data_IF_750994775040
#
_entry.id   IF_750994775040
#
_cell.length_a   1.000
_cell.length_b   1.000
_cell.length_c   1.000
_cell.angle_alpha   90.00
_cell.angle_beta   90.00
_cell.angle_gamma   90.00
#
_symmetry.space_group_name_H-M   'P 1'
#
loop_
_entity.id
_entity.type
_entity.pdbx_description
1 polymer ?
#
# COMPACT_ATOMS: atom_id res chain seq x y z
N UNK A 1 -47.02 3.38 5.77
CA UNK A 1 -45.76 3.40 6.96
C UNK A 1 -44.71 3.85 6.21
N UNK A 2 -44.08 5.11 6.33
CA UNK A 2 -43.18 5.79 5.66
C UNK A 2 -41.58 5.16 5.71
N UNK A 3 -41.41 4.89 4.41
CA UNK A 3 -39.71 4.20 4.58
C UNK A 3 -39.01 5.40 5.14
N UNK A 4 -38.24 5.23 6.20
CA UNK A 4 -37.42 6.33 6.62
C UNK A 4 -36.01 5.56 5.82
N UNK A 5 -35.88 6.71 5.22
CA UNK A 5 -34.17 6.68 4.66
C UNK A 5 -33.08 6.46 5.72
N UNK A 6 -32.45 6.16 6.08
CA UNK A 6 -31.56 6.00 6.86
C UNK A 6 -30.06 6.86 6.16
N UNK A 7 -30.20 8.18 6.25
CA UNK A 7 -28.88 8.87 5.35
C UNK A 7 -27.62 8.02 6.55
N UNK A 8 -26.32 7.21 5.78
CA UNK A 8 -25.58 7.18 6.46
C UNK A 8 -24.56 8.72 7.02
N UNK A 9 -24.23 8.20 8.36
CA UNK A 9 -23.40 9.18 9.19
C UNK A 9 -22.23 9.55 8.41
N UNK A 10 -22.61 10.82 7.90
CA UNK A 10 -21.62 11.56 7.50
C UNK A 10 -20.00 11.46 8.32
N UNK A 11 -18.99 10.83 7.72
CA UNK A 11 -17.91 10.86 8.71
C UNK A 11 -17.43 11.79 9.18
N UNK A 12 -16.88 12.81 10.62
CA UNK A 12 -16.43 14.04 10.41
C UNK A 12 -15.37 14.16 9.49
N UNK A 13 -15.20 15.44 9.01
CA UNK A 13 -14.10 15.86 8.15
C UNK A 13 -13.70 14.58 6.91
N UNK A 14 -14.43 14.68 5.91
CA UNK A 14 -14.01 13.72 4.93
C UNK A 14 -13.02 14.74 4.07
N UNK A 15 -11.97 14.02 3.88
CA UNK A 15 -10.35 14.38 3.20
C UNK A 15 -11.19 14.79 1.88
N UNK A 16 -10.93 16.47 0.96
CA UNK A 16 -11.16 15.77 0.03
C UNK A 16 -9.97 15.18 -1.01
N UNK A 17 -10.27 14.93 -2.05
CA UNK A 17 -9.47 14.12 -2.77
C UNK A 17 -8.13 14.25 -3.64
N UNK A 18 -7.76 15.40 -4.30
CA UNK A 18 -6.93 16.06 -3.93
C UNK A 18 -5.65 16.38 -2.93
N UNK A 19 -6.40 16.49 -1.38
CA UNK A 19 -5.64 16.92 -0.30
C UNK A 19 -4.90 15.03 -0.02
N UNK A 20 -5.98 13.87 -0.34
CA UNK A 20 -5.49 12.88 0.30
C UNK A 20 -4.74 12.29 -1.22
N UNK A 21 -4.44 12.38 -2.23
CA UNK A 21 -3.65 12.23 -3.28
C UNK A 21 -2.18 13.14 -2.88
N UNK A 22 -2.09 14.24 -2.48
CA UNK A 22 -1.22 14.89 -1.78
C UNK A 22 -0.24 14.45 -0.99
N UNK A 23 -1.40 13.87 -0.27
CA UNK A 23 -0.56 13.77 1.47
C UNK A 23 -0.78 11.97 1.98
N UNK A 24 -1.71 11.19 1.34
CA UNK A 24 -1.43 9.80 1.70
C UNK A 24 0.22 9.22 1.14
N UNK A 25 0.79 9.05 2.88
CA UNK A 25 1.92 8.39 2.35
C UNK A 25 1.89 7.07 2.82
N UNK A 26 3.00 5.96 2.83
CA UNK A 26 2.82 4.59 3.07
C UNK A 26 3.49 4.74 4.70
N UNK A 27 2.06 3.97 5.68
CA UNK A 27 1.91 4.27 7.21
C UNK A 27 2.56 2.12 6.97
N UNK A 28 3.20 2.33 8.35
CA UNK A 28 4.03 0.92 8.83
C UNK A 28 4.12 0.90 10.38
N UNK A 29 3.75 1.93 11.03
CA UNK A 29 3.61 1.89 12.71
C UNK A 29 2.22 1.69 12.50
N UNK A 30 1.01 0.68 13.18
CA UNK A 30 -0.10 0.77 13.87
C UNK A 30 -0.57 0.78 15.06
N UNK A 31 -1.36 1.08 15.64
CA UNK A 31 -1.71 0.64 17.20
C UNK A 31 -2.00 -0.99 16.97
N UNK A 32 -2.79 -1.29 18.21
CA UNK A 32 -3.42 -2.68 18.25
C UNK A 32 -4.47 -2.65 18.26
N UNK A 33 -5.40 -1.28 17.71
CA UNK A 33 -6.91 -1.49 17.56
C UNK A 33 -7.39 -2.12 16.21
N UNK A 34 -8.21 -3.05 16.44
CA UNK A 34 -8.89 -3.67 15.00
C UNK A 34 -9.74 -2.70 14.37
N UNK A 35 -9.79 -2.87 13.20
CA UNK A 35 -10.39 -1.94 12.31
C UNK A 35 -12.00 -2.36 12.13
N UNK A 36 -13.00 -2.53 11.89
CA UNK A 36 -14.28 -2.43 12.26
C UNK A 36 -14.80 -3.36 10.99
N UNK A 37 -15.53 -4.40 10.64
CA UNK A 37 -15.45 -4.85 9.52
C UNK A 37 -16.48 -4.12 8.71
N UNK A 38 -17.40 -2.95 9.42
CA UNK A 38 -18.17 -1.99 8.43
C UNK A 38 -16.69 -1.32 7.70
N UNK A 39 -16.07 -0.80 8.19
CA UNK A 39 -14.94 0.36 7.58
C UNK A 39 -14.01 -0.54 6.63
N UNK A 40 -14.15 -2.00 7.00
CA UNK A 40 -13.05 -2.48 5.80
C UNK A 40 -14.28 -2.68 4.72
N UNK A 41 -15.21 -3.15 4.70
CA UNK A 41 -16.42 -2.91 3.39
C UNK A 41 -16.60 -2.02 2.82
N UNK A 42 -16.46 -0.92 3.90
CA UNK A 42 -16.42 0.59 2.91
C UNK A 42 -14.97 0.60 2.18
N UNK A 43 -13.71 0.57 2.96
CA UNK A 43 -12.41 0.44 2.32
C UNK A 43 -12.46 -0.50 0.97
N UNK A 44 -13.30 -1.73 1.03
CA UNK A 44 -12.92 -2.88 0.15
C UNK A 44 -13.89 -2.26 -1.28
N UNK A 45 -15.27 -1.54 -0.93
CA UNK A 45 -16.29 -1.12 -1.96
C UNK A 45 -15.32 -0.10 -2.54
N UNK A 46 -15.02 0.89 -1.97
CA UNK A 46 -14.13 1.64 -2.63
C UNK A 46 -12.71 0.89 -3.84
N UNK A 47 -12.29 0.37 -3.14
CA UNK A 47 -10.84 -0.51 -3.96
C UNK A 47 -11.64 -1.07 -5.25
N UNK A 48 -12.99 -1.65 -5.11
CA UNK A 48 -13.26 -2.06 -6.70
C UNK A 48 -13.94 -1.29 -7.63
N UNK A 49 -14.00 -0.03 -7.16
CA UNK A 49 -14.48 1.26 -8.42
C UNK A 49 -13.18 1.38 -8.78
N UNK A 50 -12.23 1.05 -8.51
CA UNK A 50 -10.78 1.14 -9.89
C UNK A 50 -10.96 0.73 -11.80
N UNK A 51 -10.83 0.68 -12.43
CA UNK A 51 -10.89 0.74 -13.55
C UNK A 51 -9.90 -0.49 -13.88
N UNK A 52 -10.70 -1.06 -14.64
CA UNK A 52 -9.69 -2.42 -15.30
C UNK A 52 -9.84 -2.69 -16.85
N UNK A 53 -9.01 -3.30 -17.18
CA UNK A 53 -8.93 -3.81 -19.00
C UNK A 53 -10.25 -4.22 -19.66
N UNK A 54 -11.17 -3.99 -20.21
CA UNK A 54 -12.42 -4.14 -20.96
C UNK A 54 -13.42 -4.14 -19.76
N UNK A 55 -13.42 -3.68 -18.69
CA UNK A 55 -14.22 -3.70 -17.71
C UNK A 55 -14.25 -5.17 -16.84
N UNK A 56 -12.94 -5.85 -17.11
CA UNK A 56 -13.45 -7.43 -16.22
C UNK A 56 -13.39 -7.79 -15.04
N UNK A 57 -13.02 -6.47 -14.26
CA UNK A 57 -13.13 -6.65 -12.97
C UNK A 57 -12.08 -7.85 -12.03
N UNK A 58 -11.09 -8.47 -12.31
CA UNK A 58 -10.35 -9.22 -12.00
C UNK A 58 -9.81 -9.94 -10.82
N UNK A 59 -9.83 -8.25 -9.98
CA UNK A 59 -9.00 -8.25 -8.53
C UNK A 59 -10.12 -8.95 -7.53
N UNK A 60 -9.06 -9.50 -7.03
CA UNK A 60 -9.98 -10.27 -5.61
C UNK A 60 -8.98 -10.21 -4.54
N UNK A 61 -10.03 -9.36 -3.24
CA UNK A 61 -9.32 -9.63 -2.09
C UNK A 61 -9.68 -10.66 -0.80
N UNK A 62 -8.16 -11.04 -0.28
CA UNK A 62 -8.44 -12.13 0.82
C UNK A 62 -8.21 -11.08 1.66
N UNK A 63 -8.65 -11.04 3.05
CA UNK A 63 -8.91 -10.27 4.43
C UNK A 63 -8.12 -10.85 5.16
N UNK A 64 -7.40 -10.91 5.87
CA UNK A 64 -6.71 -11.55 6.93
C UNK A 64 -6.72 -11.07 8.31
N UNK A 65 -7.36 -10.94 9.36
CA UNK A 65 -7.55 -10.56 10.62
C UNK A 65 -6.68 -11.38 11.16
N UNK A 66 -7.95 -12.28 12.13
CA UNK A 66 -7.88 -13.22 13.62
C UNK A 66 -7.96 -14.70 13.44
N UNK A 67 -8.57 -15.08 11.97
CA UNK A 67 -8.67 -16.12 12.21
C UNK A 67 -7.56 -17.32 11.80
N UNK A 68 -7.75 -18.63 12.36
CA UNK A 68 -6.83 -19.56 12.16
C UNK A 68 -5.42 -19.31 10.68
N UNK A 69 -5.87 -19.25 9.49
CA UNK A 69 -5.39 -19.06 8.29
C UNK A 69 -4.72 -17.97 8.17
N UNK A 70 -5.56 -16.89 8.84
CA UNK A 70 -4.90 -15.72 8.89
C UNK A 70 -3.68 -15.55 9.97
N UNK A 71 -3.61 -16.17 10.87
CA UNK A 71 -2.60 -16.33 11.91
C UNK A 71 -1.42 -16.78 11.10
N UNK A 72 -1.60 -17.96 10.75
CA UNK A 72 -0.53 -18.09 10.09
C UNK A 72 -0.27 -17.93 8.96
N UNK A 73 -0.70 -17.60 7.96
CA UNK A 73 -0.53 -16.45 6.95
C UNK A 73 0.35 -15.68 7.08
N UNK A 74 -0.20 -14.33 7.99
CA UNK A 74 0.87 -13.58 8.47
C UNK A 74 1.96 -13.80 9.00
N UNK A 75 1.90 -15.42 9.97
CA UNK A 75 3.19 -15.84 10.35
C UNK A 75 4.18 -15.76 9.33
N UNK A 76 3.59 -16.63 8.39
CA UNK A 76 4.91 -16.66 6.98
C UNK A 76 4.78 -15.68 6.25
N UNK A 77 4.45 -14.44 6.34
CA UNK A 77 4.39 -13.27 5.62
C UNK A 77 5.75 -12.41 6.57
N UNK A 78 5.59 -12.50 7.74
CA UNK A 78 6.47 -12.18 9.06
C UNK A 78 7.59 -12.49 8.58
N UNK A 79 8.04 -13.68 8.39
CA UNK A 79 8.86 -14.39 8.37
C UNK A 79 9.74 -13.88 6.95
N UNK A 80 8.85 -14.08 5.73
CA UNK A 80 9.31 -13.40 4.72
C UNK A 80 9.76 -12.31 4.07
N UNK A 81 9.42 -11.20 5.46
CA UNK A 81 9.45 -9.72 5.27
C UNK A 81 10.59 -9.56 6.05
N UNK A 82 11.00 -10.33 7.29
CA UNK A 82 12.34 -10.09 7.77
C UNK A 82 13.33 -10.95 6.95
N UNK A 83 13.61 -11.89 6.36
CA UNK A 83 14.24 -12.36 5.35
C UNK A 83 14.51 -11.03 4.72
N UNK A 84 13.46 -10.57 3.52
CA UNK A 84 13.91 -9.77 2.68
C UNK A 84 14.22 -8.21 2.59
N UNK A 85 13.66 -8.07 4.04
CA UNK A 85 14.82 -6.88 4.95
C UNK A 85 16.04 -7.25 5.25
N UNK A 86 16.21 -8.16 6.16
CA UNK A 86 17.31 -8.69 6.08
C UNK A 86 19.00 -8.56 4.78
N UNK A 87 18.34 -9.05 4.11
CA UNK A 87 18.86 -9.06 2.49
C UNK A 87 18.70 -8.08 2.19
N UNK A 88 18.03 -6.88 2.29
CA UNK A 88 17.77 -5.31 1.66
C UNK A 88 18.61 -4.63 2.54
N UNK A 89 18.89 -4.74 3.68
CA UNK A 89 19.77 -3.94 4.47
C UNK A 89 21.30 -4.09 4.24
N UNK A 90 21.97 -5.10 3.56
CA UNK A 90 23.25 -5.11 2.87
C UNK A 90 23.25 -4.88 1.53
N UNK A 91 22.72 -4.84 1.00
CA UNK A 91 22.09 -4.61 -0.04
C UNK A 91 22.15 -2.82 -0.79
N UNK A 92 21.31 -2.20 0.25
CA UNK A 92 21.51 -1.11 -0.23
C UNK A 92 22.41 -0.09 0.98
N UNK A 93 22.90 -0.94 1.38
CA UNK A 93 23.86 -0.41 2.66
C UNK A 93 23.43 0.49 4.15
N UNK A 94 22.14 -0.07 4.48
CA UNK A 94 21.14 0.79 5.65
C UNK A 94 22.18 0.11 7.08
N UNK A 95 23.44 -0.52 6.53
CA UNK A 95 24.18 -0.56 7.84
C UNK A 95 25.65 -0.14 7.55
N UNK A 96 25.42 0.82 6.69
CA UNK A 96 27.04 1.58 6.48
C UNK A 96 26.84 3.06 6.25
N UNK A 97 27.66 3.46 6.10
CA UNK A 97 27.33 5.04 5.32
C UNK A 97 26.77 6.08 6.23
N UNK A 98 26.15 6.64 6.08
CA UNK A 98 24.59 7.16 6.44
C UNK A 98 23.69 6.64 7.45
N UNK A 99 23.82 5.14 6.82
CA UNK A 99 22.93 4.38 7.78
C UNK A 99 23.27 3.86 9.29
N UNK A 100 24.72 4.37 9.85
CA UNK A 100 25.21 4.00 11.15
C UNK A 100 25.08 5.52 11.94
N UNK A 101 24.72 6.51 11.26
CA UNK A 101 24.18 7.95 12.22
C UNK A 101 22.53 7.82 12.54
N UNK A 102 22.45 7.44 13.52
CA UNK A 102 20.93 7.50 14.22
C UNK A 102 20.11 8.38 13.66
N UNK A 103 20.78 10.20 13.38
CA UNK A 103 20.29 11.35 13.20
C UNK A 103 19.67 11.10 11.63
N UNK A 104 20.52 10.68 10.30
CA UNK A 104 20.41 10.20 9.31
C UNK A 104 18.83 10.05 8.86
N UNK A 105 18.29 10.42 7.71
CA UNK A 105 17.07 10.13 7.04
C UNK A 105 16.98 8.33 7.10
N UNK A 106 18.18 7.36 5.76
CA UNK A 106 18.32 6.64 5.94
C UNK A 106 18.18 5.50 7.56
N UNK A 107 19.03 6.15 8.29
CA UNK A 107 18.56 5.46 9.92
C UNK A 107 17.42 5.39 10.59
N UNK A 108 16.71 6.55 10.29
CA UNK A 108 15.31 6.74 10.54
C UNK A 108 14.75 5.90 9.67
N UNK A 109 14.56 5.50 8.49
CA UNK A 109 13.89 4.52 7.89
C UNK A 109 13.97 2.90 8.04
N UNK A 110 15.39 3.21 8.66
CA UNK A 110 16.04 0.92 8.95
C UNK A 110 15.15 1.05 9.66
N UNK A 111 14.84 1.86 10.76
CA UNK A 111 14.01 1.56 12.75
C UNK A 111 12.92 1.26 11.87
N UNK A 112 12.50 2.19 11.56
CA UNK A 112 10.63 2.45 11.21
C UNK A 112 10.67 0.75 9.87
N UNK A 113 11.32 0.19 9.28
CA UNK A 113 11.16 -0.78 8.49
C UNK A 113 11.42 -2.37 9.16
N UNK A 114 12.32 -1.84 10.00
CA UNK A 114 13.12 -2.83 11.55
C UNK A 114 11.64 -3.24 12.28
N UNK A 115 11.13 -2.08 12.94
CA UNK A 115 9.83 -2.25 13.90
C UNK A 115 8.81 -2.31 13.17
N UNK A 116 8.88 -2.79 11.37
CA UNK A 116 7.53 -2.94 10.55
C UNK A 116 7.54 -4.43 10.61
N UNK A 117 9.07 -5.04 10.36
CA UNK A 117 8.88 -6.75 9.84
C UNK A 117 9.21 -7.49 11.19
N UNK A 118 9.55 -6.59 12.21
CA UNK A 118 9.48 -7.22 13.80
C UNK A 118 8.47 -7.64 14.32
N UNK A 119 7.24 -6.86 14.20
CA UNK A 119 6.07 -7.25 14.61
C UNK A 119 4.72 -7.46 13.48
N UNK A 120 5.03 -7.92 12.26
CA UNK A 120 4.10 -8.08 11.03
C UNK A 120 3.16 -8.65 11.63
N UNK A 121 3.23 -9.74 12.36
CA UNK A 121 2.23 -10.56 13.05
C UNK A 121 0.79 -9.75 13.95
N UNK A 122 1.42 -8.65 14.44
CA UNK A 122 0.75 -7.91 15.00
C UNK A 122 -0.57 -6.84 14.03
N UNK A 123 -0.13 -6.93 13.03
CA UNK A 123 -0.74 -5.84 12.25
C UNK A 123 -1.73 -6.36 12.36
N UNK A 124 -2.94 -5.07 12.31
CA UNK A 124 -4.83 -5.54 12.75
C UNK A 124 -5.04 -6.41 11.42
N UNK A 125 -4.81 -5.88 10.25
CA UNK A 125 -5.06 -6.20 8.74
C UNK A 125 -4.24 -6.28 7.82
N UNK A 126 -4.30 -7.21 6.90
CA UNK A 126 -3.08 -7.42 5.42
C UNK A 126 -4.43 -8.13 5.00
N UNK A 127 -3.99 -7.14 3.69
CA UNK A 127 -4.93 -7.87 2.60
C UNK A 127 -3.86 -8.10 1.27
N UNK A 128 -4.20 -9.45 0.98
CA UNK A 128 -4.23 -9.90 -0.77
C UNK A 128 -4.49 -9.64 -1.56
N UNK A 129 -4.28 -8.68 -2.35
CA UNK A 129 -4.48 -8.22 -3.55
C UNK A 129 -4.41 -9.50 -4.66
N UNK A 130 -5.34 -9.91 -5.22
CA UNK A 130 -4.90 -11.37 -6.08
C UNK A 130 -5.61 -10.68 -7.46
N UNK A 131 -5.32 -11.24 -8.20
CA UNK A 131 -5.59 -10.88 -10.04
C UNK A 131 -6.34 -12.63 -10.30
N UNK A 132 -7.52 -12.50 -10.88
CA UNK A 132 -8.02 -14.00 -11.47
C UNK A 132 -7.89 -13.71 -13.06
N UNK A 133 -6.25 -14.72 -13.49
CA UNK A 133 -5.83 -14.94 -14.30
C UNK A 133 -6.99 -15.79 -15.74
N UNK A 134 -7.35 -14.57 -16.84
CA UNK A 134 -7.48 -15.39 -18.03
C UNK A 134 -6.93 -14.73 -19.44
N UNK A 135 -5.67 -15.32 -19.04
CA UNK A 135 -4.65 -15.28 -20.24
C UNK A 135 -3.32 -15.84 -19.69
N UNK A 136 -2.51 -15.72 -20.26
CA UNK A 136 -0.90 -16.09 -19.62
C UNK A 136 -0.40 -14.81 -18.92
N UNK A 137 0.60 -14.89 -18.20
CA UNK A 137 1.27 -13.99 -17.38
C UNK A 137 1.95 -12.94 -18.81
N UNK A 138 1.75 -11.28 -18.36
CA UNK A 138 2.21 -10.14 -18.98
C UNK A 138 2.65 -9.48 -18.33
N UNK A 139 3.68 -8.28 -18.43
CA UNK A 139 3.73 -7.23 -17.76
C UNK A 139 3.06 -6.25 -17.54
N UNK A 140 1.62 -6.53 -18.43
CA UNK A 140 1.07 -5.26 -18.24
C UNK A 140 -0.44 -5.19 -17.07
N UNK A 141 -0.42 -6.79 -16.61
CA UNK A 141 -1.65 -7.26 -15.91
C UNK A 141 -2.01 -6.50 -14.20
N UNK A 142 -0.48 -6.11 -14.06
CA UNK A 142 -0.70 -4.95 -12.81
C UNK A 142 -1.57 -3.92 -12.94
N UNK A 143 -1.77 -2.77 -14.47
CA UNK A 143 -2.70 -2.26 -14.68
C UNK A 143 -4.43 -2.67 -14.21
N UNK A 144 -4.84 -3.55 -14.18
CA UNK A 144 -5.29 -4.18 -13.45
C UNK A 144 -6.00 -3.94 -12.27
N UNK A 145 -4.71 -4.05 -11.32
CA UNK A 145 -4.61 -4.35 -10.29
C UNK A 145 -3.90 -3.52 -9.19
N UNK A 146 -2.98 -2.20 -9.49
CA UNK A 146 -2.58 -1.25 -8.74
C UNK A 146 -3.28 -0.29 -9.22
N UNK A 147 -4.43 0.53 -9.83
CA UNK A 147 -5.30 1.42 -9.50
C UNK A 147 -6.19 1.08 -8.45
N UNK A 148 -6.68 -0.93 -7.94
CA UNK A 148 -7.28 -0.82 -6.97
C UNK A 148 -6.58 -0.85 -5.73
N UNK A 149 -5.37 -1.14 -5.43
CA UNK A 149 -4.48 -0.82 -4.29
C UNK A 149 -4.32 0.62 -4.14
N UNK A 150 -4.29 1.46 -5.12
CA UNK A 150 -3.98 3.02 -4.67
C UNK A 150 -5.79 3.26 -3.76
N UNK A 151 -6.96 2.91 -4.77
CA UNK A 151 -8.07 3.23 -4.29
C UNK A 151 -8.81 2.80 -2.99
N UNK A 152 -8.06 1.61 -2.33
CA UNK A 152 -7.96 0.38 -1.24
C UNK A 152 -6.95 1.44 -0.11
N UNK A 153 -5.98 1.94 -0.53
CA UNK A 153 -4.81 3.09 0.63
C UNK A 153 -5.64 4.55 0.55
N UNK A 154 -6.26 4.82 -0.27
CA UNK A 154 -7.07 6.57 -0.67
C UNK A 154 -8.07 6.32 0.63
N UNK A 155 -9.08 5.06 0.67
CA UNK A 155 -10.23 5.20 0.85
C UNK A 155 -10.05 4.60 2.48
N UNK A 156 -8.52 4.08 2.93
CA UNK A 156 -8.38 3.56 4.33
C UNK A 156 -8.02 5.19 5.33
N UNK A 157 -7.31 5.98 3.81
CA UNK A 157 -6.67 7.29 4.48
C UNK A 157 -8.28 8.73 5.03
N UNK A 158 -8.85 7.59 3.69
CA UNK A 158 -10.26 8.66 4.18
C UNK A 158 -11.10 8.61 5.70
N UNK A 159 -10.74 7.27 5.86
CA UNK A 159 -11.43 7.22 7.20
C UNK A 159 -10.27 6.69 8.15
N UNK A 160 -9.35 7.72 8.37
CA UNK A 160 -8.79 7.50 9.27
C UNK A 160 -7.39 6.28 9.71
N UNK A 161 -7.35 5.41 8.91
CA UNK A 161 -6.36 4.40 8.64
C UNK A 161 -5.12 4.65 8.06
N UNK A 162 -4.18 3.62 7.51
CA UNK A 162 -3.32 3.88 7.17
C UNK A 162 -3.10 2.63 6.33
N UNK A 163 -2.06 2.90 5.58
CA UNK A 163 -1.57 1.36 4.99
C UNK A 163 -0.19 1.18 4.65
N UNK A 164 0.11 0.37 4.00
CA UNK A 164 1.37 -0.08 2.97
C UNK A 164 1.74 -1.36 2.00
N UNK A 165 1.56 -0.96 0.98
CA UNK A 165 1.39 -1.86 -0.37
C UNK A 165 3.02 -2.37 -0.18
N UNK A 166 3.08 -3.53 -0.32
CA UNK A 166 4.67 -4.28 -0.74
C UNK A 166 4.26 -5.33 -1.38
N UNK A 167 5.76 -6.09 -1.89
CA UNK A 167 5.77 -7.14 -2.79
C UNK A 167 6.23 -8.81 -2.14
N UNK A 168 6.87 -8.43 -0.94
CA UNK A 168 7.33 -9.43 -0.21
C UNK A 168 7.03 -10.51 0.11
N UNK A 169 5.64 -10.60 -0.15
CA UNK A 169 4.78 -11.45 0.23
C UNK A 169 5.26 -12.87 -1.16
N UNK A 170 5.67 -12.36 -2.06
CA UNK A 170 6.83 -12.96 -3.65
C UNK A 170 7.72 -14.79 -3.11
N UNK A 171 8.46 -14.31 -1.80
CA UNK A 171 9.14 -15.35 -1.37
C UNK A 171 8.59 -16.34 -0.39
N UNK A 172 6.68 -16.41 -0.04
CA UNK A 172 6.04 -17.02 0.32
C UNK A 172 4.63 -17.22 -0.58
N UNK A 173 4.90 -17.52 -1.52
CA UNK A 173 3.71 -17.23 -2.69
C UNK A 173 3.34 -18.97 -2.81
N UNK A 174 3.37 -19.67 -3.04
CA UNK A 174 3.19 -21.20 -2.88
C UNK A 174 2.42 -21.57 -2.01
N UNK A 175 3.32 -21.75 -0.44
CA UNK A 175 2.56 -21.64 1.03
C UNK A 175 1.25 -20.56 1.34
N UNK A 176 1.41 -19.92 0.64
CA UNK A 176 0.12 -18.56 1.31
C UNK A 176 -1.20 -19.81 -0.03
N UNK A 177 -1.09 -19.96 -1.37
CA UNK A 177 -1.59 -20.54 -2.20
C UNK A 177 -2.14 -21.62 -1.62
N UNK A 178 -1.54 -22.96 -0.84
CA UNK A 178 -1.77 -23.70 -0.62
C UNK A 178 -2.51 -23.62 0.98
N UNK A 179 -1.77 -22.80 1.66
CA UNK A 179 -2.84 -22.46 3.39
C UNK A 179 -3.79 -21.81 2.82
N UNK A 180 -4.14 -20.69 1.74
CA UNK A 180 -5.37 -20.49 1.63
C UNK A 180 -6.12 -21.06 0.76
N UNK A 181 -5.88 -21.92 0.10
CA UNK A 181 -6.67 -22.51 -1.17
C UNK A 181 -6.92 -21.69 -2.18
N UNK A 182 -5.95 -20.53 -2.50
CA UNK A 182 -6.14 -19.78 -3.31
C UNK A 182 -5.66 -20.84 -5.19
N UNK A 183 -6.53 -20.51 -5.64
CA UNK A 183 -6.23 -21.53 -7.33
C UNK A 183 -5.14 -21.06 -7.79
N UNK A 184 -4.73 -21.99 -8.73
CA UNK A 184 -3.43 -22.07 -9.67
C UNK A 184 -3.71 -20.79 -10.65
N UNK A 185 -4.89 -20.72 -11.21
CA UNK A 185 -5.03 -18.97 -12.00
C UNK A 185 -5.55 -17.96 -11.44
N UNK A 186 -5.09 -17.91 -10.26
CA UNK A 186 -4.94 -16.67 -9.15
C UNK A 186 -3.66 -15.96 -8.89
N UNK A 187 -3.33 -15.18 -9.54
CA UNK A 187 -1.74 -14.65 -8.84
C UNK A 187 -2.67 -13.95 -7.39
N UNK A 188 -1.01 -13.84 -6.94
CA UNK A 188 -1.15 -12.81 -6.10
C UNK A 188 -0.40 -11.62 -6.01
N UNK A 189 -0.71 -10.80 -6.26
CA UNK A 189 -0.55 -8.87 -7.24
C UNK A 189 0.44 -8.44 -6.26
N UNK A 190 0.10 -8.28 -4.92
CA UNK A 190 0.60 -7.28 -3.58
C UNK A 190 -0.12 -7.72 -2.28
N UNK A 191 0.40 -7.19 -1.67
CA UNK A 191 0.19 -7.21 0.28
C UNK A 191 0.60 -6.03 0.55
N UNK A 192 -1.22 -5.53 0.85
CA UNK A 192 -1.29 -4.33 1.72
C UNK A 192 -1.68 -4.39 3.04
N UNK A 193 -0.88 -4.30 3.98
CA UNK A 193 -0.84 -4.32 5.69
C UNK A 193 -1.61 -2.71 5.85
N UNK A 194 -3.09 -2.78 6.99
CA UNK A 194 -3.98 -1.73 7.19
C UNK A 194 -3.62 -1.61 8.93
N UNK A 195 -4.03 -0.59 9.38
CA UNK A 195 -4.24 -0.17 11.07
C UNK A 195 -4.21 1.37 10.96
N UNK A 196 -4.47 1.78 12.30
CA UNK A 196 -4.46 3.16 12.72
C UNK A 196 -3.51 3.74 12.87
N UNK A 197 -3.08 4.63 12.35
CA UNK A 197 -1.62 5.11 12.33
C UNK A 197 -0.87 5.14 13.63
N UNK A 198 0.25 4.96 14.40
CA UNK A 198 0.90 5.58 15.18
C UNK A 198 1.68 6.82 14.74
N UNK A 199 1.24 7.53 14.46
CA UNK A 199 1.54 9.41 13.83
C UNK A 199 0.88 9.48 12.57
N UNK A 200 0.94 10.41 12.01
CA UNK A 200 0.14 11.07 10.55
C UNK A 200 0.64 10.74 9.49
N UNK A 201 -0.59 11.26 8.57
CA UNK A 201 -0.16 11.21 6.89
C UNK A 201 0.85 12.58 6.82
N UNK A 202 0.77 13.18 6.02
CA UNK A 202 1.31 14.39 5.49
C UNK A 202 2.20 14.57 4.46
N UNK A 203 2.66 15.82 3.66
CA UNK A 203 3.06 16.02 2.50
C UNK A 203 4.32 14.86 1.88
N UNK A 204 3.72 14.39 0.94
CA UNK A 204 4.59 13.63 0.00
C UNK A 204 5.72 13.73 -0.54
N UNK A 205 6.93 13.66 -0.74
CA UNK A 205 8.39 14.64 -1.56
C UNK A 205 8.41 13.13 -2.81
N UNK A 206 8.50 14.04 -3.68
CA UNK A 206 8.61 14.22 -5.05
C UNK A 206 9.89 14.40 -5.64
N UNK A 207 10.00 14.00 -7.35
CA UNK A 207 11.12 15.05 -7.96
C UNK A 207 9.98 16.05 -8.44
N UNK A 208 10.48 17.49 -8.40
CA UNK A 208 10.09 18.38 -9.21
C UNK A 208 8.75 17.89 -11.17
N UNK A 209 8.40 18.59 -11.20
CA UNK A 209 7.32 18.10 -11.87
C UNK A 209 7.98 18.25 -13.32
N UNK A 210 8.76 19.50 -13.22
CA UNK A 210 10.12 19.56 -14.37
C UNK A 210 11.05 18.58 -15.02
N UNK A 211 11.02 17.94 -13.88
CA UNK A 211 12.12 16.57 -14.17
C UNK A 211 11.21 15.00 -14.48
N UNK A 212 9.86 15.13 -14.68
CA UNK A 212 8.92 14.04 -15.02
C UNK A 212 8.18 14.22 -15.75
N UNK A 213 8.01 15.75 -16.38
CA UNK A 213 6.90 15.56 -17.43
C UNK A 213 7.59 16.18 -18.39
N UNK A 214 7.49 15.87 -19.70
CA UNK A 214 8.00 16.06 -20.94
C UNK A 214 6.73 16.40 -21.83
N UNK A 215 7.22 17.43 -23.13
CA UNK A 215 6.21 17.65 -23.76
C UNK A 215 6.76 17.35 -25.51
N UNK A 216 5.36 16.89 -25.85
CA UNK A 216 5.46 16.16 -27.69
C UNK A 216 6.82 14.69 -27.39
N UNK A 217 7.79 14.85 -27.00
CA UNK A 217 9.27 14.33 -26.87
C UNK A 217 10.01 14.29 -25.71
N UNK A 218 10.49 12.44 -25.07
CA UNK A 218 11.37 12.49 -24.70
C UNK A 218 12.49 13.44 -24.31
N UNK A 219 12.32 13.61 -22.95
CA UNK A 219 13.44 14.71 -22.43
C UNK A 219 13.41 15.92 -23.12
N UNK A 220 11.59 16.65 -23.91
CA UNK A 220 11.95 18.04 -23.70
C UNK A 220 11.09 18.40 -22.61
N UNK A 221 11.58 19.22 -21.98
CA UNK A 221 10.59 19.15 -20.45
C UNK A 221 9.58 20.19 -21.09
N UNK A 222 8.50 20.33 -20.28
CA UNK A 222 7.05 20.86 -20.59
C UNK A 222 7.02 22.19 -20.04
N UNK A 223 7.16 23.33 -20.75
CA UNK A 223 7.23 24.83 -20.28
C UNK A 223 5.86 25.23 -19.20
N UNK A 224 4.85 23.92 -19.43
CA UNK A 224 3.40 25.03 -18.87
C UNK A 224 3.33 23.88 -17.68
N UNK A 225 4.29 23.25 -17.09
CA UNK A 225 3.92 22.77 -15.58
C UNK A 225 5.01 23.74 -14.43
N UNK A 226 4.39 23.91 -13.48
CA UNK A 226 5.12 24.20 -12.19
C UNK A 226 4.40 23.40 -11.11
N UNK A 227 5.46 23.76 -10.11
CA UNK A 227 4.68 23.12 -8.87
C UNK A 227 4.03 23.98 -7.64
N UNK A 228 3.06 23.12 -7.53
CA UNK A 228 2.27 24.36 -6.12
C UNK A 228 3.14 24.44 -5.09
N UNK A 229 3.03 25.99 -4.87
CA UNK A 229 3.72 26.89 -3.51
C UNK A 229 3.61 26.02 -2.31
N UNK A 230 5.12 25.62 -1.47
CA UNK A 230 5.21 25.01 -0.75
C UNK A 230 5.37 23.68 -0.84
N UNK A 231 5.38 22.90 -1.79
CA UNK A 231 5.99 21.75 -2.70
C UNK A 231 7.32 21.24 -2.09
N UNK A 232 7.37 19.64 -1.67
CA UNK A 232 8.49 19.60 -0.82
C UNK A 232 8.95 18.10 -1.73
N UNK A 233 10.35 18.16 -1.90
CA UNK A 233 10.89 17.38 -3.10
C UNK A 233 11.80 16.63 -2.03
N UNK A 234 11.83 15.48 -3.33
CA UNK A 234 13.06 14.03 -2.86
C UNK A 234 14.31 14.74 -3.15
N UNK A 235 15.26 14.68 -1.67
CA UNK A 235 16.72 14.71 -2.00
C UNK A 235 17.16 13.75 -2.43
N UNK A 236 17.79 13.76 -3.91
CA UNK A 236 18.56 12.42 -4.50
C UNK A 236 17.66 11.26 -4.42
N UNK A 237 16.94 11.22 -5.34
CA UNK A 237 16.63 9.96 -5.95
C UNK A 237 18.02 9.44 -6.81
N UNK A 238 17.54 7.62 -6.54
CA UNK A 238 18.54 7.29 -7.82
C UNK A 238 18.74 7.92 -9.46
N UNK A 239 19.20 8.37 -10.01
CA UNK A 239 19.90 8.50 -11.79
C UNK A 239 19.26 7.76 -12.32
#
# INVERSE_FOLDING_TARGET
MTEEQLSPAQPEESIDALTALATTRTIRRYTSDPIPKEDLGRILWHATRAPSGSNRQPVRYLVLTDGRKATEAKHLLGEAFRRGWSAKVRGDGYDSGSGLDPASPKARQARAMQEYVDNFERIPVVVLVCLVRYREPNPYEGASVYPACQNLLLAARALGYGGALTMWHQGVDEELHRLLEIPDDVALSACITLGRPRGGHGPVRRRPLKDVVFDDTWGEMASWVDDPDGTRYASGGPT
#
